data_IF_530499184720
#
_entry.id   IF_530499184720
#
_cell.length_a   1.000
_cell.length_b   1.000
_cell.length_c   1.000
_cell.angle_alpha   90.00
_cell.angle_beta   90.00
_cell.angle_gamma   90.00
#
_symmetry.space_group_name_H-M   'P 1'
#
loop_
_entity.id
_entity.type
_entity.pdbx_description
1 polymer ?
#
# COMPACT_ATOMS: atom_id res chain seq x y z
N UNK A 1 8.60 -18.80 -6.75
CA UNK A 1 8.50 -17.44 -5.98
C UNK A 1 7.34 -17.69 -5.26
N UNK A 2 5.91 -18.36 -5.46
CA UNK A 2 4.76 -18.25 -4.90
C UNK A 2 4.82 -19.25 -3.33
N UNK A 3 5.36 -20.65 -3.61
CA UNK A 3 5.73 -20.91 -2.33
C UNK A 3 6.39 -20.15 -1.13
N UNK A 4 7.18 -19.09 -1.56
CA UNK A 4 8.12 -18.18 -0.53
C UNK A 4 7.28 -16.97 -0.06
N UNK A 5 6.35 -16.90 -1.37
CA UNK A 5 5.06 -15.82 -0.64
C UNK A 5 3.89 -16.18 0.40
N UNK A 6 3.45 -17.58 0.15
CA UNK A 6 2.77 -17.97 0.97
C UNK A 6 2.91 -18.03 1.90
N UNK A 7 4.65 -18.52 2.23
CA UNK A 7 4.87 -18.60 3.42
C UNK A 7 5.66 -17.66 4.71
N UNK A 8 5.35 -16.43 3.55
CA UNK A 8 5.64 -15.51 4.53
C UNK A 8 5.04 -14.30 4.65
N UNK A 9 3.87 -14.17 4.20
CA UNK A 9 2.37 -13.64 4.01
C UNK A 9 1.71 -13.57 5.52
N UNK A 10 1.62 -13.06 5.93
CA UNK A 10 1.03 -13.66 7.14
C UNK A 10 -0.85 -13.39 6.92
N UNK A 11 -0.96 -14.76 6.60
CA UNK A 11 -2.10 -15.41 6.17
C UNK A 11 -3.19 -15.21 6.60
N UNK A 12 -3.28 -14.67 8.13
CA UNK A 12 -4.26 -14.79 9.14
C UNK A 12 -4.84 -13.06 8.92
N UNK A 13 -3.90 -12.28 9.15
CA UNK A 13 -4.05 -10.67 9.11
C UNK A 13 -4.69 -10.59 7.63
N UNK A 14 -4.26 -11.13 6.69
CA UNK A 14 -4.56 -10.85 4.84
C UNK A 14 -5.76 -11.40 5.20
N UNK A 15 -6.48 -12.90 5.17
CA UNK A 15 -7.58 -12.99 5.21
C UNK A 15 -8.73 -12.31 6.33
N UNK A 16 -8.35 -11.76 7.76
CA UNK A 16 -9.18 -11.21 8.45
C UNK A 16 -9.43 -10.00 7.44
N UNK A 17 -8.63 -9.09 7.38
CA UNK A 17 -8.44 -7.34 6.61
C UNK A 17 -9.77 -8.02 5.47
N UNK A 18 -9.28 -9.54 4.54
CA UNK A 18 -10.29 -9.21 3.68
C UNK A 18 -11.42 -9.35 3.84
N UNK A 19 -11.66 -10.25 5.26
CA UNK A 19 -13.68 -10.31 5.50
C UNK A 19 -14.04 -9.39 6.02
N UNK A 20 -13.17 -8.57 6.91
CA UNK A 20 -13.52 -6.77 7.24
C UNK A 20 -13.79 -6.10 6.36
N UNK A 21 -12.78 -5.98 5.29
CA UNK A 21 -13.56 -4.82 3.67
C UNK A 21 -15.15 -5.83 3.25
N UNK A 22 -14.93 -6.41 3.25
CA UNK A 22 -15.89 -7.64 2.44
C UNK A 22 -17.48 -7.19 3.76
N UNK A 23 -17.53 -7.10 4.89
CA UNK A 23 -18.08 -6.88 5.79
C UNK A 23 -18.28 -5.53 5.97
N UNK A 24 -17.68 -4.63 5.65
CA UNK A 24 -17.71 -3.11 5.60
C UNK A 24 -18.73 -2.61 4.63
N UNK A 25 -18.29 -3.66 2.90
CA UNK A 25 -19.00 -3.20 1.30
C UNK A 25 -20.04 -4.23 1.28
N UNK A 26 -20.58 -4.97 2.31
CA UNK A 26 -21.91 -5.16 2.57
C UNK A 26 -22.62 -4.81 3.22
N UNK A 27 -22.10 -3.93 4.58
CA UNK A 27 -23.18 -2.58 5.24
C UNK A 27 -23.27 -1.76 3.81
N UNK A 28 -22.12 -1.62 3.60
CA UNK A 28 -22.56 0.67 2.03
C UNK A 28 -23.36 -0.73 1.45
N UNK A 29 -23.39 -1.59 1.24
CA UNK A 29 -24.23 -2.19 0.28
C UNK A 29 -25.74 -2.34 1.00
N UNK A 30 -25.55 -2.69 1.95
CA UNK A 30 -27.43 -2.35 2.62
C UNK A 30 -27.87 -0.99 3.13
N UNK A 31 -27.26 0.05 3.03
CA UNK A 31 -27.84 1.07 3.31
C UNK A 31 -26.87 2.03 2.87
N UNK A 32 -26.46 2.06 1.52
CA UNK A 32 -25.57 3.46 0.76
C UNK A 32 -25.85 4.59 1.27
N UNK A 33 -26.63 5.48 1.51
CA UNK A 33 -27.31 6.68 2.04
C UNK A 33 -25.93 6.74 3.65
N UNK A 34 -26.18 6.00 4.12
CA UNK A 34 -25.96 5.87 6.19
C UNK A 34 -24.64 5.50 6.16
N UNK A 35 -24.43 4.38 5.68
CA UNK A 35 -22.75 3.47 5.47
C UNK A 35 -21.89 3.78 4.27
N UNK A 36 -22.08 4.92 4.00
CA UNK A 36 -21.17 5.60 2.79
C UNK A 36 -19.45 5.65 2.90
N UNK A 37 -19.55 6.17 4.86
CA UNK A 37 -18.18 6.20 5.00
C UNK A 37 -17.70 5.27 5.21
N UNK A 38 -17.89 3.87 5.54
CA UNK A 38 -17.03 2.29 5.54
C UNK A 38 -16.84 2.30 4.36
N UNK A 39 -17.34 3.03 2.80
CA UNK A 39 -16.01 2.53 1.91
C UNK A 39 -14.54 3.10 1.75
N UNK A 40 -14.68 4.28 2.20
CA UNK A 40 -13.32 4.82 2.38
C UNK A 40 -12.70 4.50 3.60
N UNK A 41 -13.07 3.73 4.54
CA UNK A 41 -12.65 2.72 5.53
C UNK A 41 -11.91 1.36 4.93
N UNK A 42 -12.46 1.00 4.24
CA UNK A 42 -12.38 -0.39 2.94
C UNK A 42 -11.35 0.13 2.49
N UNK A 43 -11.31 1.29 1.94
CA UNK A 43 -10.00 1.31 1.01
C UNK A 43 -8.89 1.82 1.35
N UNK A 44 -8.83 2.38 3.08
CA UNK A 44 -7.84 2.54 4.14
C UNK A 44 -7.78 1.52 4.33
N UNK A 45 -8.08 -0.03 4.62
CA UNK A 45 -7.65 -1.05 4.90
C UNK A 45 -7.13 -2.03 3.97
N UNK A 46 -7.80 -1.79 2.83
CA UNK A 46 -7.29 -2.21 1.55
C UNK A 46 -5.25 -1.80 1.50
N UNK A 47 -4.78 -0.50 1.60
CA UNK A 47 -3.82 0.35 1.85
C UNK A 47 -3.55 -0.29 3.02
N UNK A 48 -3.40 -0.23 4.39
CA UNK A 48 -3.13 -0.72 5.28
C UNK A 48 -2.83 -2.43 5.15
N UNK A 49 -3.42 -3.18 4.77
CA UNK A 49 -3.10 -4.64 4.35
C UNK A 49 -2.22 -4.70 3.65
N UNK A 50 -2.22 -4.30 2.30
CA UNK A 50 -0.97 -4.15 1.29
C UNK A 50 0.37 -3.85 1.68
N UNK A 51 0.28 -2.86 2.84
CA UNK A 51 1.81 -2.44 3.37
C UNK A 51 2.24 -2.86 4.20
N UNK A 52 1.15 -3.68 5.13
CA UNK A 52 1.41 -4.23 6.32
C UNK A 52 2.30 -5.75 6.09
N UNK A 53 1.15 -6.52 4.95
CA UNK A 53 2.02 -7.56 4.35
C UNK A 53 3.53 -7.17 3.66
N UNK A 54 3.91 -6.09 3.09
CA UNK A 54 5.36 -5.80 3.19
C UNK A 54 6.21 -6.16 4.21
N UNK A 55 5.77 -6.07 5.34
CA UNK A 55 6.94 -6.22 6.53
C UNK A 55 7.50 -7.31 7.14
N UNK A 56 9.32 -7.42 6.99
CA UNK A 56 9.68 -8.02 7.44
C UNK A 56 10.49 -8.42 8.81
N UNK A 57 9.05 -9.32 9.24
CA UNK A 57 9.20 -9.44 10.86
C UNK A 57 10.01 -10.60 11.35
N UNK A 58 10.33 -11.64 10.54
CA UNK A 58 11.01 -12.70 10.27
C UNK A 58 11.61 -13.06 9.28
N UNK A 59 12.79 -12.13 8.22
CA UNK A 59 13.43 -12.61 7.27
C UNK A 59 14.48 -13.02 7.34
N UNK A 60 14.88 -12.46 8.45
CA UNK A 60 16.21 -13.58 9.13
C UNK A 60 15.66 -15.16 9.14
N UNK A 61 14.89 -15.56 9.58
CA UNK A 61 14.79 -16.71 10.28
C UNK A 61 14.24 -18.37 8.67
N UNK A 62 13.92 -17.14 7.75
CA UNK A 62 13.37 -17.71 6.72
C UNK A 62 14.02 -18.46 5.40
N UNK A 63 14.86 -17.27 5.08
CA UNK A 63 15.82 -16.97 4.05
C UNK A 63 17.28 -17.99 4.12
N UNK A 64 17.72 -18.98 3.97
CA UNK A 64 18.76 -19.47 3.87
C UNK A 64 19.12 -19.07 2.58
N UNK A 65 18.99 -18.21 1.89
CA UNK A 65 19.54 -17.48 0.69
C UNK A 65 19.73 -16.37 0.40
N UNK A 66 20.52 -15.77 0.56
CA UNK A 66 20.56 -13.90 -0.01
C UNK A 66 20.00 -13.36 -0.99
N UNK A 67 18.66 -12.88 -0.78
CA UNK A 67 17.76 -12.47 -2.00
C UNK A 67 17.20 -11.26 -1.87
N UNK A 68 17.65 -10.40 -2.97
CA UNK A 68 17.74 -9.01 -3.15
C UNK A 68 16.46 -8.27 -2.44
N UNK A 69 16.25 -7.38 -2.00
CA UNK A 69 15.14 -6.35 -1.70
C UNK A 69 13.80 -6.65 -2.33
N UNK A 70 13.93 -6.29 -3.69
CA UNK A 70 13.33 -6.00 -5.05
C UNK A 70 12.33 -7.38 -4.99
N UNK A 71 13.18 -8.94 -5.40
CA UNK A 71 12.94 -9.93 -4.90
C UNK A 71 11.75 -10.06 -3.97
N UNK A 72 12.28 -9.95 -2.59
CA UNK A 72 11.58 -9.97 -1.63
C UNK A 72 10.14 -9.37 -1.36
N UNK A 73 10.18 -7.79 -2.27
CA UNK A 73 9.24 -7.23 -2.01
C UNK A 73 8.01 -7.87 -3.02
N UNK A 74 8.49 -8.13 -4.14
CA UNK A 74 7.80 -8.35 -5.64
C UNK A 74 7.05 -9.81 -5.30
N UNK A 75 7.90 -10.53 -4.58
CA UNK A 75 6.92 -11.66 -4.01
C UNK A 75 6.11 -11.71 -3.53
N UNK A 76 5.94 -11.18 -1.81
CA UNK A 76 5.01 -10.36 -1.42
C UNK A 76 3.69 -10.14 -1.82
N UNK A 77 4.14 -8.91 -2.91
CA UNK A 77 3.12 -7.90 -3.52
C UNK A 77 2.42 -8.67 -4.58
N UNK A 78 2.59 -10.63 -4.86
CA UNK A 78 1.99 -11.05 -5.97
C UNK A 78 0.83 -11.42 -5.20
N UNK A 79 0.91 -12.33 -3.98
CA UNK A 79 -0.36 -12.96 -3.39
C UNK A 79 -0.89 -11.59 -2.78
N UNK A 80 -0.67 -10.76 -2.31
CA UNK A 80 -1.51 -9.91 -0.99
C UNK A 80 -1.84 -8.59 -2.23
N UNK A 81 -2.00 -8.11 -3.37
CA UNK A 81 -2.06 -7.18 -3.67
C UNK A 81 -3.50 -7.91 -4.61
N UNK A 82 -3.20 -8.98 -5.21
CA UNK A 82 -4.30 -9.82 -6.13
C UNK A 82 -5.56 -10.17 -4.53
N UNK A 83 -5.14 -10.23 -3.62
CA UNK A 83 -5.90 -10.90 -2.89
C UNK A 83 -7.02 -9.99 -2.16
N UNK A 84 -6.14 -9.06 -2.36
CA UNK A 84 -7.16 -7.81 -1.41
C UNK A 84 -8.07 -6.92 -2.49
N UNK A 85 -7.79 -7.02 -3.49
CA UNK A 85 -8.08 -6.09 -5.02
C UNK A 85 -9.24 -7.39 -5.53
N UNK A 86 -9.04 -8.20 -5.14
CA UNK A 86 -9.64 -9.59 -5.94
C UNK A 86 -11.13 -9.75 -4.56
N UNK A 87 -11.01 -9.40 -3.76
CA UNK A 87 -12.28 -9.21 -2.42
C UNK A 87 -12.62 -8.15 -2.56
N UNK A 88 -12.29 -6.96 -3.34
CA UNK A 88 -12.85 -5.90 -3.53
C UNK A 88 -13.61 -5.57 -4.91
N UNK A 89 -12.87 -6.48 -5.98
CA UNK A 89 -13.41 -6.33 -7.50
C UNK A 89 -14.88 -6.91 -7.09
N UNK A 90 -14.52 -8.33 -6.82
CA UNK A 90 -15.95 -9.55 -6.42
C UNK A 90 -16.95 -8.47 -5.53
N UNK A 91 -16.42 -7.76 -4.33
CA UNK A 91 -17.61 -7.03 -3.50
C UNK A 91 -18.33 -5.84 -4.88
N UNK A 92 -17.52 -5.36 -5.63
CA UNK A 92 -17.74 -4.18 -6.56
C UNK A 92 -18.95 -5.07 -7.50
N UNK A 93 -18.37 -6.01 -7.51
CA UNK A 93 -19.30 -7.12 -9.17
C UNK A 93 -20.99 -7.62 -8.66
N UNK A 94 -20.68 -8.16 -6.84
CA UNK A 94 -21.56 -8.95 -6.67
C UNK A 94 -22.40 -7.69 -5.85
N UNK A 95 -22.68 -6.55 -5.53
CA UNK A 95 -22.90 -5.35 -5.13
C UNK A 95 -23.45 -4.71 -6.43
N UNK A 96 -23.02 -4.54 -7.62
CA UNK A 96 -22.77 -3.47 -8.55
C UNK A 96 -24.29 -2.81 -8.57
N UNK A 97 -25.55 -3.44 -8.65
CA UNK A 97 -26.55 -3.04 -8.28
C UNK A 97 -27.36 -1.45 -7.15
N UNK A 98 -26.36 -2.22 -6.36
CA UNK A 98 -26.90 -1.32 -5.19
C UNK A 98 -25.79 -0.11 -4.81
N UNK A 99 -24.43 0.11 -5.68
CA UNK A 99 -23.81 0.96 -5.59
C UNK A 99 -23.90 1.46 -6.78
N UNK A 100 -23.47 3.40 -6.50
CA UNK A 100 -23.61 4.35 -7.43
C UNK A 100 -22.98 3.95 -9.12
N UNK A 101 -23.89 4.62 -9.58
CA UNK A 101 -23.18 4.40 -11.21
C UNK A 101 -22.20 5.14 -11.53
N UNK A 102 -20.99 4.56 -10.83
CA UNK A 102 -19.83 4.13 -10.84
C UNK A 102 -18.65 3.53 -10.82
N UNK A 103 -18.98 2.50 -10.89
CA UNK A 103 -17.93 1.47 -10.70
C UNK A 103 -16.66 1.73 -10.81
N UNK A 104 -16.28 2.24 -11.68
CA UNK A 104 -14.77 2.43 -12.36
C UNK A 104 -14.37 3.28 -11.69
N UNK A 105 -14.64 4.17 -11.11
CA UNK A 105 -14.02 5.35 -10.15
C UNK A 105 -13.74 3.94 -8.72
N UNK A 106 -14.43 3.34 -8.15
CA UNK A 106 -14.10 2.44 -7.10
C UNK A 106 -13.34 1.73 -7.33
N UNK A 107 -13.29 0.80 -8.47
CA UNK A 107 -12.33 0.14 -8.67
C UNK A 107 -11.05 1.01 -9.09
N UNK A 108 -10.68 2.29 -9.13
CA UNK A 108 -9.49 2.71 -9.51
C UNK A 108 -9.30 3.54 -7.78
N UNK A 109 -10.06 3.72 -7.07
CA UNK A 109 -9.78 4.08 -5.10
C UNK A 109 -9.08 2.61 -4.79
N UNK A 110 -9.75 1.38 -5.12
CA UNK A 110 -8.88 0.19 -4.44
C UNK A 110 -7.81 -0.12 -5.48
N UNK A 111 -7.12 0.16 -6.55
CA UNK A 111 -5.91 -0.32 -7.26
C UNK A 111 -5.03 0.86 -7.06
N UNK A 112 -5.49 1.88 -6.66
CA UNK A 112 -4.57 3.30 -6.57
C UNK A 112 -4.22 3.46 -4.71
N UNK A 113 -5.00 2.74 -4.36
CA UNK A 113 -4.54 2.58 -2.55
C UNK A 113 -3.55 1.42 -2.57
N UNK A 114 -3.81 0.04 -3.39
CA UNK A 114 -2.79 -0.70 -2.89
C UNK A 114 -1.95 -0.17 -3.46
N UNK A 115 -1.57 0.34 -5.16
CA UNK A 115 -0.42 0.73 -5.50
C UNK A 115 0.23 2.08 -4.77
N UNK A 116 -0.12 2.76 -4.00
CA UNK A 116 0.43 3.79 -3.37
C UNK A 116 0.76 2.98 -2.04
N UNK A 117 -0.19 1.99 -1.08
CA UNK A 117 0.68 1.33 -0.09
C UNK A 117 2.48 0.85 -0.68
N UNK A 118 2.06 -0.24 -1.73
CA UNK A 118 3.38 -1.02 -2.03
C UNK A 118 4.30 0.02 -2.21
N UNK A 119 4.03 1.12 -2.98
CA UNK A 119 5.43 2.17 -3.58
C UNK A 119 5.77 3.00 -2.08
N UNK A 120 5.00 4.09 -1.33
CA UNK A 120 5.42 3.67 0.33
C UNK A 120 6.53 3.05 0.55
N UNK A 121 5.22 2.07 0.96
CA UNK A 121 6.37 0.63 1.36
C UNK A 121 8.12 0.05 0.83
N UNK A 122 7.70 0.08 -0.62
CA UNK A 122 9.06 -0.06 -1.40
C UNK A 122 10.21 1.08 -0.79
N UNK A 123 9.46 2.25 -0.99
CA UNK A 123 10.80 3.67 -0.60
C UNK A 123 10.85 3.60 0.84
N UNK A 124 9.98 3.16 1.75
CA UNK A 124 10.70 3.16 3.00
C UNK A 124 11.75 1.87 3.61
N UNK A 125 11.31 0.89 2.86
CA UNK A 125 12.37 -0.48 2.98
C UNK A 125 13.52 -0.13 2.16
N UNK A 126 13.32 0.89 0.82
CA UNK A 126 14.96 1.42 0.59
C UNK A 126 15.70 2.48 1.48
N UNK A 127 15.17 2.62 2.18
CA UNK A 127 15.53 3.52 3.48
C UNK A 127 16.05 2.71 4.75
N UNK A 128 15.87 1.52 4.44
CA UNK A 128 16.19 0.65 5.77
C UNK A 128 15.20 0.24 6.53
N UNK A 129 14.11 1.03 6.67
CA UNK A 129 12.60 1.12 7.86
C UNK A 129 12.44 -0.86 7.38
N UNK A 130 12.32 -1.67 8.32
CA UNK A 130 12.26 -2.74 8.64
C UNK A 130 10.51 -3.09 8.69
N UNK A 131 9.72 -2.34 8.81
CA UNK A 131 8.27 -2.45 9.14
C UNK A 131 7.79 -1.22 8.68
N UNK A 132 7.89 -0.37 7.52
CA UNK A 132 7.22 0.81 7.36
C UNK A 132 5.37 0.28 7.23
N UNK A 133 4.70 -0.97 6.71
CA UNK A 133 3.88 -1.35 7.07
C UNK A 133 3.00 -0.91 8.02
N UNK A 134 3.45 -1.77 9.21
CA UNK A 134 2.39 -1.09 10.53
C UNK A 134 1.90 -0.05 10.67
N UNK A 135 3.45 1.09 10.89
CA UNK A 135 3.21 2.87 10.88
C UNK A 135 2.33 3.07 10.09
N UNK A 136 2.70 2.86 8.20
CA UNK A 136 1.40 2.96 7.29
C UNK A 136 0.06 2.73 7.32
N UNK A 137 -0.23 1.88 7.90
CA UNK A 137 -1.71 1.24 8.12
C UNK A 137 -2.45 1.75 9.65
N UNK A 138 -1.27 1.78 10.57
CA UNK A 138 -1.92 2.53 11.78
C UNK A 138 -2.48 4.34 11.64
N UNK A 139 -1.69 4.97 10.24
CA UNK A 139 -2.06 6.33 9.71
C UNK A 139 -3.58 6.31 9.18
N UNK A 140 -3.00 5.54 7.70
CA UNK A 140 -3.84 5.56 6.42
C UNK A 140 -5.35 5.04 7.08
N UNK A 141 -5.60 4.43 7.19
CA UNK A 141 -6.70 3.26 8.62
C UNK A 141 -7.56 4.55 8.90
N UNK A 142 -7.17 5.00 9.94
CA UNK A 142 -7.70 6.15 10.65
C UNK A 142 -7.99 7.63 10.11
N UNK A 143 -6.95 7.98 8.89
CA UNK A 143 -7.20 8.99 7.87
C UNK A 143 -8.00 8.84 7.50
N UNK A 144 -8.20 7.85 6.30
CA UNK A 144 -9.09 7.63 5.17
C UNK A 144 -10.02 7.07 5.69
N UNK A 145 -10.55 6.55 7.02
CA UNK A 145 -11.86 6.78 8.07
C UNK A 145 -12.28 8.48 7.77
N UNK A 146 -11.37 8.79 8.65
CA UNK A 146 -11.97 10.30 9.80
C UNK A 146 -11.98 11.53 8.02
N UNK A 147 -11.14 10.88 7.26
CA UNK A 147 -11.77 11.72 5.50
C UNK A 147 -13.16 11.24 5.17
N UNK A 148 -13.56 10.19 5.01
CA UNK A 148 -14.49 9.75 4.28
C UNK A 148 -15.84 9.90 5.49
N UNK A 149 -15.66 10.02 6.74
CA UNK A 149 -16.75 10.56 7.34
C UNK A 149 -16.82 11.84 7.55
N UNK A 150 -15.49 13.17 7.47
CA UNK A 150 -15.87 14.38 7.69
C UNK A 150 -16.31 15.48 6.70
N UNK A 151 -15.39 14.30 5.34
CA UNK A 151 -15.60 14.93 3.56
C UNK A 151 -15.12 16.54 3.56
N UNK A 152 -13.73 16.61 4.70
CA UNK A 152 -13.66 18.14 4.60
C UNK A 152 -13.65 18.90 3.40
N UNK A 153 -13.09 18.47 2.22
CA UNK A 153 -13.37 18.82 0.55
C UNK A 153 -14.39 18.87 -0.05
N UNK A 154 -15.60 18.28 0.71
CA UNK A 154 -16.67 17.92 -0.43
C UNK A 154 -16.97 19.18 -1.71
N UNK A 155 -16.56 20.48 -1.27
CA UNK A 155 -16.83 21.10 -2.31
C UNK A 155 -16.44 21.58 -3.15
N UNK A 156 -14.79 20.89 -2.84
CA UNK A 156 -13.58 21.28 -4.05
C UNK A 156 -13.13 19.69 -4.52
N UNK A 157 -12.95 18.77 -3.68
CA UNK A 157 -12.23 17.77 -4.11
C UNK A 157 -12.70 16.75 -3.20
N UNK A 158 -14.49 15.92 -3.90
CA UNK A 158 -14.38 14.58 -3.26
C UNK A 158 -13.48 14.08 -3.50
N UNK A 159 -12.64 13.22 -2.14
CA UNK A 159 -12.29 11.82 -2.21
C UNK A 159 -12.85 10.80 -2.63
N UNK A 160 -13.56 10.89 -1.71
CA UNK A 160 -14.44 9.78 -1.89
C UNK A 160 -16.42 9.77 -2.54
N UNK A 161 -16.27 10.22 -3.79
CA UNK A 161 -17.42 11.07 -4.14
C UNK A 161 -19.07 10.03 -4.34
N UNK A 162 -20.17 10.24 -3.48
CA UNK A 162 -21.44 9.68 -3.56
C UNK A 162 -22.53 10.16 -4.09
N UNK A 163 -22.22 11.73 -3.92
CA UNK A 163 -23.88 12.56 -4.58
C UNK A 163 -23.10 12.98 -5.85
N UNK A 164 -24.96 12.87 -6.29
CA UNK A 164 -24.67 13.47 -8.03
C UNK A 164 -23.84 15.17 -7.73
N UNK A 165 -24.07 15.58 -7.14
CA UNK A 165 -23.28 16.94 -6.82
C UNK A 165 -21.86 17.05 -6.92
N UNK A 166 -21.59 15.94 -6.15
CA UNK A 166 -19.70 15.27 -6.03
C UNK A 166 -19.17 15.79 -7.43
N UNK A 167 -18.26 16.35 -7.19
CA UNK A 167 -17.23 16.44 -8.35
C UNK A 167 -16.22 15.22 -9.09
N UNK A 168 -16.86 14.11 -9.23
CA UNK A 168 -16.73 13.35 -10.21
C UNK A 168 -15.42 13.11 -11.08
N UNK A 169 -15.32 14.00 -11.64
CA UNK A 169 -14.09 14.36 -12.66
C UNK A 169 -12.80 14.12 -11.80
N UNK A 170 -12.76 15.11 -10.75
CA UNK A 170 -11.58 15.88 -10.20
C UNK A 170 -10.68 14.27 -9.12
N UNK A 171 -12.19 13.78 -8.65
CA UNK A 171 -11.53 12.58 -8.12
C UNK A 171 -11.00 11.79 -8.90
N UNK A 172 -11.49 11.01 -9.86
CA UNK A 172 -10.84 10.38 -11.03
C UNK A 172 -9.61 10.68 -11.97
N UNK A 173 -9.43 11.46 -11.55
CA UNK A 173 -7.86 12.37 -12.10
C UNK A 173 -7.20 12.17 -10.81
N UNK A 174 -7.50 12.71 -9.69
CA UNK A 174 -6.82 12.54 -8.57
C UNK A 174 -6.31 11.04 -8.31
N UNK A 175 -6.96 10.14 -8.40
CA UNK A 175 -6.69 8.24 -8.18
C UNK A 175 -6.49 8.11 -9.37
N UNK A 176 -6.26 8.39 -10.34
CA UNK A 176 -5.48 8.16 -11.53
C UNK A 176 -3.74 9.00 -11.54
N UNK A 177 -3.86 9.84 -11.01
CA UNK A 177 -2.36 10.29 -10.81
C UNK A 177 -1.47 9.24 -9.69
N UNK A 178 -2.68 9.33 -8.40
CA UNK A 178 -2.35 8.63 -7.34
C UNK A 178 -1.34 6.98 -7.78
N UNK A 179 -2.53 6.51 -8.60
CA UNK A 179 -2.06 5.47 -9.17
C UNK A 179 -0.80 5.05 -9.86
N UNK A 180 -1.00 6.30 -11.32
CA UNK A 180 1.02 6.18 -12.39
C UNK A 180 1.64 6.88 -11.46
N UNK A 181 1.51 7.78 -10.61
CA UNK A 181 2.34 8.89 -9.53
C UNK A 181 3.24 8.16 -8.94
N UNK A 182 2.30 7.06 -8.00
CA UNK A 182 2.99 7.10 -6.78
C UNK A 182 4.55 5.60 -7.11
N UNK A 183 4.16 4.95 -7.94
CA UNK A 183 4.96 4.32 -8.81
C UNK A 183 6.08 4.71 -9.13
N UNK A 184 5.88 6.01 -10.05
CA UNK A 184 6.80 6.64 -10.99
C UNK A 184 7.75 7.32 -9.64
N UNK A 185 7.45 7.81 -8.71
CA UNK A 185 7.83 8.75 -7.75
C UNK A 185 8.97 7.61 -7.28
N UNK A 186 8.65 6.65 -6.47
CA UNK A 186 8.94 5.70 -5.99
C UNK A 186 10.26 5.02 -6.75
N UNK A 187 10.10 5.08 -8.02
CA UNK A 187 11.31 4.74 -8.95
C UNK A 187 12.42 5.75 -9.01
N UNK A 188 11.29 6.73 -9.59
CA UNK A 188 12.90 7.96 -9.52
C UNK A 188 13.49 8.44 -8.55
N UNK A 189 13.31 8.25 -6.92
CA UNK A 189 13.92 8.24 -5.50
C UNK A 189 14.76 6.69 -5.66
N UNK A 190 14.69 5.74 -6.06
CA UNK A 190 15.48 4.69 -6.18
C UNK A 190 16.49 4.86 -7.20
N UNK A 191 16.08 5.02 -8.27
CA UNK A 191 17.20 5.76 -9.36
C UNK A 191 18.23 6.95 -8.61
N UNK A 192 17.46 7.68 -7.93
CA UNK A 192 18.42 9.02 -7.54
C UNK A 192 19.42 8.58 -6.05
N UNK A 193 18.84 7.35 -5.14
CA UNK A 193 19.64 6.58 -4.42
C UNK A 193 20.71 6.26 -4.77
N UNK A 194 20.46 5.37 -6.11
CA UNK A 194 21.72 4.74 -6.33
C UNK A 194 22.73 5.62 -7.08
N UNK A 195 22.78 6.65 -7.67
CA UNK A 195 23.37 7.36 -7.87
C UNK A 195 24.07 8.16 -7.15
N UNK A 196 23.80 8.48 -6.44
CA UNK A 196 24.27 8.98 -5.23
C UNK A 196 25.44 7.90 -4.73
N UNK A 197 25.43 6.88 -4.15
CA UNK A 197 25.97 5.61 -3.83
C UNK A 197 27.37 5.09 -4.63
N UNK A 198 27.15 5.69 -6.35
CA UNK A 198 28.20 5.37 -7.19
C UNK A 198 28.77 6.47 -7.70
N UNK A 199 28.62 7.58 -7.22
CA UNK A 199 29.40 8.95 -6.97
C UNK A 199 30.14 8.77 -6.08
N UNK A 200 30.28 8.22 -4.72
CA UNK A 200 31.50 8.34 -3.54
C UNK A 200 32.31 7.74 -4.24
N UNK A 201 33.37 8.07 -4.73
CA UNK A 201 34.85 7.20 -5.09
C UNK A 201 35.21 6.01 -4.14
N UNK A 202 35.11 5.00 -4.12
CA UNK A 202 35.46 3.99 -3.66
C UNK A 202 37.15 4.79 -2.77
N UNK A 203 37.12 4.77 -1.89
CA UNK A 203 38.30 4.97 -1.09
C UNK A 203 39.22 3.98 -1.56
N UNK A 204 40.20 3.84 -1.87
CA UNK A 204 41.41 2.94 -1.77
C UNK A 204 41.60 2.48 -0.53
N UNK A 205 41.78 1.30 0.18
CA UNK A 205 42.35 0.25 1.03
C UNK A 205 42.76 1.51 2.29
N UNK A 206 41.73 1.59 3.11
CA UNK A 206 42.21 2.05 4.66
C UNK A 206 41.37 0.62 5.29
N UNK A 207 41.98 -0.73 5.20
CA UNK A 207 41.56 -1.36 6.50
C UNK A 207 41.18 -0.51 7.87
N UNK A 208 39.96 -1.08 8.66
CA UNK A 208 39.44 -0.69 9.96
C UNK A 208 40.46 -1.19 10.86
N UNK A 209 40.93 0.15 11.19
CA UNK A 209 42.04 0.02 12.21
C UNK A 209 41.11 -0.78 13.54
N UNK A 210 41.92 -1.75 14.43
CA UNK A 210 41.35 -2.39 15.65
C UNK A 210 40.83 -1.76 16.54
N UNK A 211 39.29 -1.73 17.01
CA UNK A 211 38.57 -0.39 17.60
C UNK A 211 37.86 0.11 16.86
N UNK A 212 37.27 -0.42 15.76
CA UNK A 212 36.21 0.44 15.00
C UNK A 212 34.97 -0.07 15.25
N UNK A 213 33.97 0.59 16.27
CA UNK A 213 32.29 0.50 16.29
C UNK A 213 31.58 -0.01 15.42
N UNK A 214 31.11 -1.15 15.60
CA UNK A 214 30.05 -1.70 14.25
C UNK A 214 28.99 -1.03 14.23
N UNK A 215 28.60 0.16 13.18
CA UNK A 215 27.79 1.46 13.06
C UNK A 215 27.93 1.70 11.49
N UNK A 216 28.95 1.77 11.27
CA UNK A 216 29.01 2.44 9.56
C UNK A 216 28.90 1.90 8.29
N UNK A 217 28.46 0.62 8.60
CA UNK A 217 28.00 0.02 7.07
C UNK A 217 27.20 -0.33 6.57
N UNK A 218 25.89 0.13 7.55
CA UNK A 218 24.48 0.35 7.26
C UNK A 218 23.96 0.99 5.76
N UNK A 219 24.51 1.76 5.23
CA UNK A 219 24.24 3.32 4.44
C UNK A 219 24.16 2.81 2.63
N UNK A 220 24.58 1.75 2.37
CA UNK A 220 24.68 1.33 0.79
C UNK A 220 23.78 0.28 0.45
N UNK A 221 23.01 -0.40 0.89
CA UNK A 221 21.95 -1.47 0.56
C UNK A 221 20.10 -0.85 0.72
#
# INVERSE_FOLDING_TARGET
MIRYAVRVTPGVLLGASCAVIAGLMAMVAARPYVMWPLQGAAVGLIAGTVATAQDERCAALVDTLPRGLVWRTAARAVITVPAALGVWACCLLVWRHRLPDHPGLFALQGVGAATLAVSVSAWRRHRGVPQPGAVFAALVVPVATAVALIRPWSGVLALFPIWPADEWGRSRALWLALTAGAPLAALLAAVRSRRRCRGRPRGRGRWPRPGWRPGAWRRCW
#
